data_IF_510077109226
#
_entry.id   IF_510077109226
#
_cell.length_a   1.000
_cell.length_b   1.000
_cell.length_c   1.000
_cell.angle_alpha   90.00
_cell.angle_beta   90.00
_cell.angle_gamma   90.00
#
_symmetry.space_group_name_H-M   'P 1'
#
loop_
_entity.id
_entity.type
_entity.pdbx_description
1 polymer ?
#
# COMPACT_ATOMS: atom_id res chain seq x y z
N UNK A 1 -4.02 -16.45 6.19
CA UNK A 1 -3.11 -15.66 7.13
C UNK A 1 -3.44 -13.81 7.21
N UNK A 2 -3.79 -13.12 8.38
CA UNK A 2 -4.00 -11.95 7.89
C UNK A 2 -3.27 -10.68 7.83
N UNK A 3 -2.97 -9.68 7.51
CA UNK A 3 -2.26 -8.70 7.66
C UNK A 3 -1.75 -8.25 8.60
N UNK A 4 -2.22 -8.08 9.35
CA UNK A 4 -1.27 -8.20 11.03
C UNK A 4 -0.56 -9.25 11.26
N UNK A 5 -0.57 -10.37 10.93
CA UNK A 5 0.59 -11.41 11.32
C UNK A 5 1.47 -11.92 10.05
N UNK A 6 1.66 -11.75 8.89
CA UNK A 6 2.83 -10.99 8.39
C UNK A 6 3.85 -9.51 8.44
N UNK A 7 3.19 -8.73 9.13
CA UNK A 7 3.85 -7.76 10.25
C UNK A 7 4.69 -8.28 11.29
N UNK A 8 3.49 -8.88 12.05
CA UNK A 8 4.28 -9.29 13.46
C UNK A 8 5.60 -10.26 13.12
N UNK A 9 5.41 -11.71 12.06
CA UNK A 9 6.24 -12.06 11.82
C UNK A 9 7.79 -11.24 11.02
N UNK A 10 7.67 -10.19 10.14
CA UNK A 10 8.62 -9.21 10.15
C UNK A 10 9.49 -8.78 11.18
N UNK A 11 8.56 -8.58 12.04
CA UNK A 11 9.43 -8.12 13.09
C UNK A 11 10.08 -8.76 14.14
N UNK A 12 9.42 -10.31 14.04
CA UNK A 12 10.58 -11.15 14.95
C UNK A 12 11.31 -11.65 14.34
N UNK A 13 11.08 -11.70 13.16
CA UNK A 13 12.55 -11.93 12.20
C UNK A 13 13.50 -11.05 12.80
N UNK A 14 13.28 -9.68 12.23
CA UNK A 14 13.93 -8.39 12.60
C UNK A 14 14.66 -8.44 13.89
N UNK A 15 13.85 -8.68 14.98
CA UNK A 15 14.29 -8.64 16.52
C UNK A 15 15.23 -10.04 16.71
N UNK A 16 15.38 -10.94 15.29
CA UNK A 16 16.04 -12.35 15.92
C UNK A 16 17.66 -11.95 14.62
N UNK A 17 17.46 -10.96 14.27
CA UNK A 17 18.71 -10.51 13.09
C UNK A 17 18.47 -11.07 11.93
N UNK A 18 17.41 -11.53 11.21
CA UNK A 18 17.01 -12.12 10.17
C UNK A 18 16.96 -10.78 9.16
N UNK A 19 17.70 -9.71 9.16
CA UNK A 19 16.68 -8.75 8.70
C UNK A 19 16.71 -8.64 7.06
N UNK A 20 17.04 -9.24 6.35
CA UNK A 20 16.68 -9.50 5.21
C UNK A 20 15.28 -10.38 4.88
N UNK A 21 15.18 -11.69 5.65
CA UNK A 21 14.02 -12.31 5.60
C UNK A 21 12.97 -11.71 5.98
N UNK A 22 13.15 -10.47 6.75
CA UNK A 22 12.33 -9.46 7.60
C UNK A 22 11.57 -8.45 6.23
N UNK A 23 12.72 -8.26 5.58
CA UNK A 23 12.55 -7.74 4.05
C UNK A 23 11.58 -8.14 3.50
N UNK A 24 11.78 -9.35 3.35
CA UNK A 24 11.27 -9.91 1.92
C UNK A 24 9.88 -11.23 2.39
N UNK A 25 9.94 -11.17 3.61
CA UNK A 25 8.32 -11.64 4.34
C UNK A 25 7.51 -10.02 4.36
N UNK A 26 8.21 -8.99 4.09
CA UNK A 26 7.16 -7.72 3.77
C UNK A 26 6.68 -7.72 2.04
N UNK A 27 7.64 -7.61 1.62
CA UNK A 27 8.15 -7.84 -0.47
C UNK A 27 7.17 -8.66 -0.95
N UNK A 28 7.34 -9.64 -0.29
CA UNK A 28 6.75 -10.81 -0.80
C UNK A 28 5.13 -11.08 -0.66
N UNK A 29 4.73 -10.48 0.51
CA UNK A 29 3.49 -10.47 0.87
C UNK A 29 2.75 -9.07 0.56
N UNK A 30 3.46 -8.20 0.43
CA UNK A 30 2.40 -6.90 1.14
C UNK A 30 0.85 -6.33 0.02
N UNK A 31 1.18 -7.49 -1.31
CA UNK A 31 -0.71 -7.35 -1.64
C UNK A 31 -1.63 -8.22 -1.05
N UNK A 32 -1.38 -8.82 0.15
CA UNK A 32 -2.08 -9.41 0.89
C UNK A 32 -2.61 -8.83 2.69
N UNK A 33 -1.73 -7.71 2.65
CA UNK A 33 -1.74 -7.12 3.65
C UNK A 33 -2.38 -6.05 3.02
N UNK A 34 -3.58 -5.63 3.78
CA UNK A 34 -4.99 -4.32 4.02
C UNK A 34 -4.24 -3.05 3.38
N UNK A 35 -5.21 -2.28 2.81
CA UNK A 35 -4.35 -1.15 2.27
C UNK A 35 -4.05 -0.56 3.46
N UNK A 36 -4.56 -0.40 4.77
CA UNK A 36 -4.68 0.70 5.71
C UNK A 36 -3.52 0.14 6.63
N UNK A 37 -2.99 -1.15 6.76
CA UNK A 37 -1.89 -1.47 7.18
C UNK A 37 -0.58 -1.80 6.63
N UNK A 38 -0.86 -1.24 5.12
CA UNK A 38 0.54 -1.22 4.23
C UNK A 38 1.56 -0.25 4.70
N UNK A 39 0.91 1.39 4.95
CA UNK A 39 2.02 1.91 5.43
C UNK A 39 2.72 1.16 6.76
N UNK A 40 2.46 0.83 7.99
CA UNK A 40 3.12 0.02 8.80
C UNK A 40 3.99 -0.92 8.21
N UNK A 41 3.30 -1.86 7.78
CA UNK A 41 4.51 -2.72 6.54
C UNK A 41 5.58 -2.35 6.17
N UNK A 42 5.32 -1.01 5.42
CA UNK A 42 6.81 -0.22 4.45
C UNK A 42 7.54 0.20 5.85
N UNK A 43 7.19 0.51 6.76
CA UNK A 43 7.97 1.24 8.29
C UNK A 43 8.71 -0.15 8.51
N UNK A 44 8.00 -1.20 8.70
CA UNK A 44 9.05 -2.65 9.29
C UNK A 44 9.71 -2.93 8.25
N UNK A 45 9.61 -2.73 7.52
CA UNK A 45 10.62 -3.36 5.99
C UNK A 45 11.90 -2.11 6.39
N UNK A 46 11.54 -0.82 6.39
CA UNK A 46 12.46 0.42 6.28
C UNK A 46 13.51 -0.11 7.30
N UNK A 47 13.14 -0.12 8.87
CA UNK A 47 13.87 -0.47 9.67
C UNK A 47 14.88 -1.84 9.54
N UNK A 48 14.13 -2.58 8.72
CA UNK A 48 15.48 -3.59 8.53
C UNK A 48 16.64 -3.25 7.32
N UNK A 49 15.70 -2.46 6.58
CA UNK A 49 16.83 -1.99 5.98
C UNK A 49 18.05 -0.98 5.96
N UNK A 50 17.71 -0.38 7.33
CA UNK A 50 18.18 0.49 7.72
C UNK A 50 19.39 0.13 8.41
N UNK A 51 18.74 -1.08 9.31
CA UNK A 51 19.66 -1.95 10.26
C UNK A 51 20.94 -2.80 9.44
N UNK A 52 20.47 -3.02 8.15
CA UNK A 52 21.42 -3.76 7.15
C UNK A 52 22.29 -3.02 6.94
N UNK A 53 22.07 -1.38 6.90
CA UNK A 53 23.00 -0.40 6.29
C UNK A 53 22.52 -0.41 4.65
N UNK A 54 21.18 -0.59 4.60
CA UNK A 54 20.78 -0.57 3.27
C UNK A 54 19.94 0.85 2.53
N UNK A 55 20.97 2.13 2.46
CA UNK A 55 20.05 3.31 2.53
C UNK A 55 19.38 3.30 1.42
N UNK A 56 19.74 3.16 0.10
CA UNK A 56 18.60 3.17 -1.15
C UNK A 56 17.76 2.57 -0.61
N UNK A 57 17.62 1.00 -0.05
CA UNK A 57 16.13 0.48 0.02
C UNK A 57 15.74 0.97 1.06
N UNK A 58 15.55 1.38 2.18
CA UNK A 58 15.47 2.29 3.32
C UNK A 58 14.85 3.73 2.69
N UNK A 59 15.07 4.38 2.03
CA UNK A 59 14.46 5.34 0.83
C UNK A 59 13.35 5.27 0.05
N UNK A 60 13.59 3.74 -0.19
CA UNK A 60 12.29 2.95 -1.35
C UNK A 60 11.39 3.29 -0.88
N UNK A 61 11.39 2.13 0.47
CA UNK A 61 10.81 1.85 1.67
C UNK A 61 9.66 3.03 2.32
N UNK A 62 10.67 4.21 2.38
CA UNK A 62 9.48 5.35 3.19
C UNK A 62 9.24 6.24 2.08
N UNK A 63 9.61 5.78 0.71
CA UNK A 63 8.76 6.32 -0.28
C UNK A 63 7.94 5.57 -0.44
N UNK A 64 8.07 4.17 -0.31
CA UNK A 64 6.42 3.40 -0.42
C UNK A 64 5.42 3.47 0.78
N UNK A 65 5.70 3.96 1.64
CA UNK A 65 5.15 3.96 2.89
C UNK A 65 3.88 5.65 2.87
N UNK A 66 4.48 6.56 2.11
CA UNK A 66 4.29 7.44 1.62
C UNK A 66 2.98 7.76 0.76
N UNK A 67 3.59 6.73 -0.62
CA UNK A 67 2.27 6.38 -1.57
C UNK A 67 1.31 5.39 -0.28
N UNK A 68 1.26 4.87 0.44
CA UNK A 68 0.40 3.83 0.73
C UNK A 68 -0.06 4.53 1.67
N UNK A 69 0.64 5.74 2.47
CA UNK A 69 -0.16 6.62 3.80
C UNK A 69 -1.89 7.49 2.87
N UNK A 70 -1.29 8.06 1.49
CA UNK A 70 -2.22 8.23 0.43
C UNK A 70 -3.28 7.53 0.28
N UNK A 71 -2.82 6.55 0.02
CA UNK A 71 -3.98 5.38 -0.55
C UNK A 71 -4.83 4.82 0.47
N UNK A 72 -4.26 4.63 1.93
CA UNK A 72 -5.23 4.25 3.40
C UNK A 72 -5.94 5.59 3.73
N UNK A 73 -5.90 6.91 3.43
CA UNK A 73 -6.58 8.24 3.88
C UNK A 73 -7.61 8.44 2.58
N UNK A 74 -7.70 7.88 1.54
CA UNK A 74 -8.46 7.95 0.42
C UNK A 74 -10.08 7.23 0.97
N UNK A 75 -11.01 8.32 1.39
CA UNK A 75 -12.13 7.26 1.79
C UNK A 75 -12.77 6.27 0.54
N UNK A 76 -13.78 5.83 0.80
CA UNK A 76 -14.24 4.62 0.24
C UNK A 76 -15.05 4.99 -0.66
N UNK A 77 -14.91 6.77 -1.31
CA UNK A 77 -15.59 7.31 -2.02
C UNK A 77 -15.21 7.89 -3.83
N UNK A 78 -15.26 6.12 -4.12
CA UNK A 78 -15.81 6.05 -5.49
C UNK A 78 -17.16 5.57 -5.65
N UNK A 79 -17.99 6.36 -5.69
CA UNK A 79 -19.26 6.11 -6.13
C UNK A 79 -19.23 6.87 -7.91
N UNK A 80 -18.38 6.83 -8.74
CA UNK A 80 -18.90 7.78 -10.07
C UNK A 80 -19.81 8.38 -9.91
N UNK A 81 -20.08 9.69 -9.46
CA UNK A 81 -21.03 10.19 -10.04
C UNK A 81 -20.62 10.38 -11.58
N UNK A 82 -21.47 9.77 -12.22
CA UNK A 82 -21.98 9.56 -13.43
C UNK A 82 -22.53 10.90 -13.56
N UNK A 83 -22.09 12.30 -13.67
CA UNK A 83 -22.39 13.16 -14.30
C UNK A 83 -22.97 13.23 -15.95
N UNK A 84 -24.10 12.91 -16.27
CA UNK A 84 -24.70 12.94 -17.33
C UNK A 84 -24.45 14.39 -17.68
N UNK A 85 -23.57 15.30 -18.20
CA UNK A 85 -23.97 16.31 -18.52
C UNK A 85 -23.79 15.93 -20.24
N UNK A 86 -24.78 15.34 -20.96
CA UNK A 86 -25.00 15.29 -22.60
C UNK A 86 -26.16 16.05 -22.33
N UNK A 87 -26.56 17.10 -22.46
CA UNK A 87 -27.82 18.18 -22.98
C UNK A 87 -28.40 17.57 -24.25
N UNK A 88 -29.61 17.43 -24.69
CA UNK A 88 -29.87 17.79 -25.80
C UNK A 88 -29.59 16.62 -27.20
N UNK A 89 -30.18 15.79 -27.11
CA UNK A 89 -30.79 15.18 -28.85
C UNK A 89 -32.17 14.47 -28.75
N UNK A 90 -33.17 15.62 -28.68
CA UNK A 90 -34.51 15.06 -28.84
C UNK A 90 -34.82 14.70 -30.71
N UNK A 91 -35.19 13.79 -31.11
CA UNK A 91 -35.57 13.36 -33.21
C UNK A 91 -36.86 13.78 -32.80
N UNK A 92 -36.67 15.33 -34.02
CA UNK A 92 -37.78 15.62 -34.46
C UNK A 92 -38.17 14.23 -35.72
N UNK A 93 -39.21 13.95 -35.89
CA UNK A 93 -39.49 12.77 -36.64
C UNK A 93 -39.81 13.53 -37.74
N UNK A 94 -39.86 13.47 -39.11
CA UNK A 94 -40.04 14.73 -40.48
C UNK A 94 -41.16 13.43 -40.66
N UNK A 95 -42.33 13.95 -40.53
CA UNK A 95 -43.87 13.56 -41.45
C UNK A 95 -44.11 14.89 -42.23
#
# INVERSE_FOLDING_TARGET
MTGEYIIQNSTMLRGQGYLQDAINCIENNIAKISPWLRPTAWVEAKFAAEELGLKDKALEFEQKEKVAKTQAEQPLNRAPLHVSCCGLNNPVPSL
#
